data_IF_366891564451
#
_entry.id   IF_366891564451
#
_cell.length_a   1.000
_cell.length_b   1.000
_cell.length_c   1.000
_cell.angle_alpha   90.00
_cell.angle_beta   90.00
_cell.angle_gamma   90.00
#
_symmetry.space_group_name_H-M   'P 1'
#
loop_
_entity.id
_entity.type
_entity.pdbx_description
1 polymer ?
#
# COMPACT_ATOMS: atom_id res chain seq x y z
N UNK A 1 2.12 0.39 5.32
CA UNK A 1 1.38 0.20 6.62
C UNK A 1 0.78 1.45 7.41
N UNK A 2 -0.75 1.43 7.50
CA UNK A 2 -1.49 2.94 8.63
C UNK A 2 -1.64 3.59 7.29
N UNK A 3 -0.99 3.63 6.03
CA UNK A 3 -1.68 4.73 4.84
C UNK A 3 -2.50 4.02 3.56
N UNK A 4 -2.73 2.65 3.52
CA UNK A 4 -3.99 2.25 3.04
C UNK A 4 -5.02 1.73 3.69
N UNK A 5 -4.84 1.20 5.08
CA UNK A 5 -5.78 0.47 6.03
C UNK A 5 -5.05 1.17 7.08
N UNK A 6 -6.24 1.42 8.74
CA UNK A 6 -5.39 1.63 10.00
C UNK A 6 -4.57 0.35 10.32
N UNK A 7 -3.36 0.58 11.55
CA UNK A 7 -2.43 -0.14 11.54
C UNK A 7 -3.19 -1.50 11.94
N UNK A 8 -2.25 -2.71 11.87
CA UNK A 8 -3.11 -4.44 11.67
C UNK A 8 -3.88 -4.95 11.03
N UNK A 9 -4.78 -3.68 10.36
CA UNK A 9 -5.96 -4.31 9.49
C UNK A 9 -5.85 -4.34 8.38
N UNK A 10 -7.07 -4.58 7.29
CA UNK A 10 -7.24 -4.87 5.90
C UNK A 10 -7.61 -3.94 5.17
N UNK A 11 -7.37 -3.89 3.94
CA UNK A 11 -8.11 -3.26 2.95
C UNK A 11 -9.64 -3.61 2.90
N UNK A 12 -10.22 -3.06 3.41
CA UNK A 12 -12.17 -3.67 3.00
C UNK A 12 -12.74 -2.84 2.25
N UNK A 13 -13.38 -2.05 2.78
CA UNK A 13 -13.99 -1.27 1.39
C UNK A 13 -13.67 0.52 1.56
N UNK A 14 -12.87 0.45 0.77
CA UNK A 14 -12.72 2.21 0.18
C UNK A 14 -12.71 2.53 -1.11
N UNK A 15 -13.61 2.19 -1.95
CA UNK A 15 -14.34 2.98 -3.30
C UNK A 15 -13.21 4.09 -4.15
N UNK A 16 -13.55 4.83 -3.16
CA UNK A 16 -12.76 6.59 -3.52
C UNK A 16 -11.30 5.99 -3.88
N UNK A 17 -10.17 5.51 -2.61
CA UNK A 17 -9.44 5.19 -2.84
C UNK A 17 -8.61 4.19 -3.55
N UNK A 18 -9.71 3.12 -3.90
CA UNK A 18 -9.64 1.82 -4.73
C UNK A 18 -9.49 2.26 -6.50
N UNK A 19 -10.49 3.03 -6.52
CA UNK A 19 -10.54 4.17 -7.90
C UNK A 19 -9.60 4.94 -8.19
N UNK A 20 -9.16 5.53 -6.88
CA UNK A 20 -7.87 6.46 -7.18
C UNK A 20 -6.63 5.14 -7.82
N UNK A 21 -6.03 4.64 -7.15
CA UNK A 21 -5.40 3.19 -7.10
C UNK A 21 -5.67 3.15 -8.81
N UNK A 22 -6.82 2.56 -9.45
CA UNK A 22 -7.09 1.52 -10.36
C UNK A 22 -6.81 2.79 -11.39
N UNK A 23 -7.07 4.00 -11.17
CA UNK A 23 -6.89 5.15 -11.97
C UNK A 23 -5.58 5.32 -12.56
N UNK A 24 -4.41 5.48 -11.39
CA UNK A 24 -3.19 5.29 -11.95
C UNK A 24 -2.78 4.04 -12.81
N UNK A 25 -2.76 3.13 -12.03
CA UNK A 25 -2.74 1.43 -13.00
C UNK A 25 -3.13 1.56 -14.70
N UNK A 26 -4.28 1.86 -14.93
CA UNK A 26 -5.16 2.53 -16.43
C UNK A 26 -4.20 3.19 -17.39
N UNK A 27 -3.63 3.83 -16.51
CA UNK A 27 -2.47 5.04 -16.79
C UNK A 27 -1.30 4.81 -17.12
N UNK A 28 -0.48 2.85 -16.54
CA UNK A 28 0.43 2.74 -16.90
C UNK A 28 1.51 2.84 -16.02
N UNK A 29 0.81 3.58 -14.59
CA UNK A 29 1.70 3.82 -13.11
C UNK A 29 2.03 2.55 -13.03
N UNK A 30 3.15 2.42 -12.30
CA UNK A 30 3.17 1.34 -11.26
C UNK A 30 2.91 1.74 -9.76
N UNK A 31 2.08 1.18 -8.91
CA UNK A 31 1.89 0.99 -7.81
C UNK A 31 2.72 0.03 -6.80
N UNK A 32 3.27 0.00 -6.20
CA UNK A 32 3.51 -0.65 -5.08
C UNK A 32 3.15 -0.20 -3.57
N UNK A 33 2.45 -1.48 -3.18
CA UNK A 33 2.34 -1.94 -1.52
C UNK A 33 3.70 -2.09 -0.93
N UNK A 34 4.94 -0.89 -0.40
CA UNK A 34 5.53 -1.58 0.53
C UNK A 34 5.22 -1.95 2.14
N UNK A 35 5.45 -2.94 2.88
CA UNK A 35 5.27 -3.45 4.31
C UNK A 35 5.81 -3.73 4.89
N UNK A 36 5.77 -3.83 6.00
CA UNK A 36 7.02 -4.49 6.99
C UNK A 36 6.33 -5.53 7.69
N UNK A 37 5.09 -6.10 6.91
CA UNK A 37 5.08 -7.72 6.88
C UNK A 37 5.28 -8.75 6.23
N UNK A 38 6.26 -9.76 6.62
CA UNK A 38 7.23 -10.30 6.00
C UNK A 38 6.50 -11.74 6.18
N UNK A 39 5.75 -11.88 5.13
CA UNK A 39 5.13 -13.52 5.27
C UNK A 39 6.22 -14.35 4.35
N UNK A 40 6.60 -13.89 3.80
CA UNK A 40 7.95 -14.65 2.32
C UNK A 40 6.83 -14.40 1.23
N UNK A 41 7.24 -14.98 -0.03
CA UNK A 41 6.60 -15.62 -1.00
C UNK A 41 4.93 -16.02 -0.93
N UNK A 42 4.72 -16.12 -0.01
CA UNK A 42 3.15 -16.76 0.84
C UNK A 42 1.92 -15.54 0.14
N UNK A 43 2.12 -15.46 -1.19
CA UNK A 43 0.82 -14.21 -2.12
C UNK A 43 -0.50 -14.46 -1.33
N UNK A 44 -1.10 -15.35 -0.91
CA UNK A 44 -2.26 -15.44 0.08
C UNK A 44 -2.60 -14.46 1.17
N UNK A 45 -1.39 -14.42 2.21
CA UNK A 45 -1.67 -13.73 3.30
C UNK A 45 -1.43 -12.56 2.64
N UNK A 46 -0.83 -11.57 1.74
CA UNK A 46 -0.78 -10.14 1.11
C UNK A 46 -2.18 -10.10 0.79
N UNK A 47 -2.48 -11.51 -0.02
CA UNK A 47 -4.29 -11.12 -0.58
C UNK A 47 -5.09 -11.08 0.36
N UNK A 48 -4.91 -11.55 1.65
CA UNK A 48 -5.92 -11.65 2.66
C UNK A 48 -5.94 -9.98 3.45
N UNK A 49 -4.30 -9.11 3.55
CA UNK A 49 -4.70 -7.83 3.29
C UNK A 49 -5.52 -6.73 2.72
N UNK A 50 -5.44 -7.23 1.60
CA UNK A 50 -5.62 -6.58 0.31
C UNK A 50 -6.67 -6.92 -0.18
N UNK A 51 -7.42 -7.55 0.51
CA UNK A 51 -8.45 -8.46 -0.59
C UNK A 51 -9.78 -7.56 -0.92
N UNK A 52 -10.36 -6.28 -0.44
CA UNK A 52 -11.17 -5.51 -0.97
C UNK A 52 -10.76 -5.01 -2.13
N UNK A 53 -8.85 -4.22 -2.19
CA UNK A 53 -8.66 -3.55 -3.53
C UNK A 53 -8.78 -4.70 -4.49
N UNK A 54 -8.21 -5.79 -4.26
CA UNK A 54 -8.06 -6.86 -5.62
C UNK A 54 -9.10 -7.15 -6.16
N UNK A 55 -10.37 -7.61 -5.12
CA UNK A 55 -11.89 -7.88 -5.58
C UNK A 55 -12.51 -6.36 -6.44
N UNK A 56 -11.74 -5.50 -6.08
CA UNK A 56 -12.37 -3.88 -6.71
C UNK A 56 -11.80 -4.07 -8.57
N UNK A 57 -10.40 -4.76 -8.50
CA UNK A 57 -9.82 -5.07 -9.58
C UNK A 57 -10.47 -5.85 -10.91
N UNK A 58 -11.01 -6.47 -9.90
CA UNK A 58 -12.54 -7.61 -10.89
C UNK A 58 -13.74 -6.96 -10.87
N UNK A 59 -14.07 -6.46 -10.27
CA UNK A 59 -15.50 -5.55 -10.30
C UNK A 59 -15.40 -4.80 -11.21
N UNK A 60 -14.29 -4.25 -11.08
CA UNK A 60 -13.77 -2.93 -12.49
C UNK A 60 -13.86 -2.95 -13.26
N UNK A 61 -13.41 -4.41 -14.11
CA UNK A 61 -12.70 -5.16 -15.34
C UNK A 61 -11.94 -5.00 -15.47
N UNK A 62 -10.96 -4.73 -14.93
CA UNK A 62 -9.09 -4.18 -15.57
C UNK A 62 -8.75 -5.37 -16.09
N UNK A 63 -7.81 -4.86 -17.30
CA UNK A 63 -7.30 -6.32 -18.12
C UNK A 63 -6.21 -6.70 -17.32
N UNK A 64 -5.72 -7.77 -17.72
CA UNK A 64 -4.43 -8.10 -17.20
C UNK A 64 -3.45 -7.54 -16.92
N UNK A 65 -3.01 -6.56 -18.39
CA UNK A 65 -2.16 -5.70 -18.19
C UNK A 65 -1.99 -4.39 -16.96
N UNK A 66 -3.48 -4.17 -16.96
CA UNK A 66 -3.38 -3.16 -15.92
C UNK A 66 -3.45 -3.90 -14.65
N UNK A 67 -3.62 -5.01 -13.82
CA UNK A 67 -3.55 -5.85 -13.29
C UNK A 67 -2.16 -5.79 -12.73
N UNK A 68 -1.28 -6.28 -13.34
CA UNK A 68 0.24 -6.70 -13.42
C UNK A 68 1.04 -4.92 -13.42
N UNK A 69 0.13 -3.74 -13.54
CA UNK A 69 0.89 -2.51 -12.65
C UNK A 69 0.97 -2.58 -11.37
N UNK A 70 0.49 -3.26 -10.37
CA UNK A 70 0.16 -3.69 -8.63
C UNK A 70 1.21 -4.47 -8.48
N UNK A 71 1.96 -3.76 -7.39
CA UNK A 71 3.25 -4.81 -6.77
C UNK A 71 2.86 -4.73 -5.17
N UNK A 72 3.39 -5.67 -4.69
CA UNK A 72 3.46 -5.78 -3.07
C UNK A 72 4.86 -6.02 -2.79
N UNK A 73 5.51 -4.93 -1.73
CA UNK A 73 7.09 -5.57 -1.34
C UNK A 73 6.71 -5.93 0.24
N UNK A 74 6.46 -7.34 0.31
CA UNK A 74 6.54 -7.69 1.63
C UNK A 74 8.00 -7.50 2.27
N UNK A 75 7.64 -7.54 3.90
CA UNK A 75 8.95 -7.32 4.61
C UNK A 75 10.09 -6.57 4.39
N UNK A 76 9.46 -5.18 4.30
CA UNK A 76 9.89 -4.16 3.86
C UNK A 76 10.88 -3.72 2.61
N UNK A 77 11.88 -4.81 2.04
CA UNK A 77 12.85 -5.05 1.32
C UNK A 77 12.70 -6.35 0.24
N UNK A 78 12.02 -7.76 1.35
CA UNK A 78 12.51 -9.04 0.91
C UNK A 78 11.97 -9.76 0.05
N UNK A 79 10.57 -9.44 0.13
CA UNK A 79 9.81 -10.04 -0.64
C UNK A 79 8.94 -9.23 -1.81
N UNK A 80 9.45 -9.24 -3.03
CA UNK A 80 9.23 -8.60 -4.65
C UNK A 80 7.34 -9.72 -4.66
N UNK A 81 6.77 -9.02 -4.74
CA UNK A 81 5.22 -10.23 -5.35
C UNK A 81 4.55 -8.90 -6.52
N UNK A 82 3.96 -9.48 -7.30
CA UNK A 82 2.92 -8.95 -8.33
C UNK A 82 1.60 -9.20 -8.69
N UNK A 83 1.17 -8.27 -8.74
CA UNK A 83 -1.11 -8.90 -8.75
C UNK A 83 -1.18 -9.87 -10.53
N UNK A 84 -1.77 -10.31 -10.69
CA UNK A 84 -1.91 -10.47 -12.07
C UNK A 84 -3.24 -11.19 -11.75
N UNK A 85 -3.74 -11.63 -13.19
CA UNK A 85 -5.27 -12.02 -13.39
C UNK A 85 -5.29 -13.09 -13.80
N UNK A 86 -6.04 -14.17 -13.09
CA UNK A 86 -6.36 -15.83 -13.00
C UNK A 86 -7.46 -15.53 -13.74
N UNK A 87 -7.42 -16.60 -14.56
CA UNK A 87 -9.04 -16.95 -15.33
C UNK A 87 -9.22 -18.27 -14.74
N UNK A 88 -10.24 -19.28 -14.48
CA UNK A 88 -10.66 -19.99 -13.99
C UNK A 88 -12.06 -21.01 -14.71
N UNK A 89 -11.93 -21.61 -15.17
CA UNK A 89 -13.08 -22.30 -16.06
C UNK A 89 -14.24 -22.88 -15.20
N UNK A 90 -15.47 -22.38 -15.16
CA UNK A 90 -16.25 -23.25 -14.03
C UNK A 90 -17.03 -23.92 -14.89
N UNK A 91 -17.50 -25.06 -14.29
CA UNK A 91 -19.15 -25.43 -14.83
C UNK A 91 -20.00 -25.14 -13.61
N UNK A 92 -21.19 -24.84 -14.64
CA UNK A 92 -22.68 -24.64 -13.51
C UNK A 92 -23.05 -25.33 -12.83
N UNK A 93 -22.32 -26.71 -12.19
CA UNK A 93 -22.34 -26.99 -10.61
C UNK A 93 -21.22 -26.68 -9.66
N UNK A 94 -20.75 -26.13 -10.16
CA UNK A 94 -18.98 -24.82 -9.30
C UNK A 94 -17.90 -25.97 -8.93
N UNK A 95 -17.98 -27.46 -10.08
CA UNK A 95 -16.91 -27.94 -10.14
C UNK A 95 -15.52 -27.45 -10.67
N UNK A 96 -14.78 -27.29 -10.82
CA UNK A 96 -13.40 -27.18 -11.33
C UNK A 96 -13.57 -27.82 -12.52
N UNK A 97 -13.79 -27.02 -14.13
CA UNK A 97 -13.41 -27.97 -15.21
C UNK A 97 -12.05 -28.55 -15.32
N UNK A 98 -11.88 -29.86 -15.71
CA UNK A 98 -10.44 -30.66 -15.95
C UNK A 98 -10.09 -29.36 -17.33
N UNK A 99 -9.18 -29.24 -17.31
CA UNK A 99 -8.54 -28.46 -18.68
C UNK A 99 -7.44 -29.53 -19.37
N UNK A 100 -7.72 -29.38 -20.79
CA UNK A 100 -7.47 -30.40 -21.34
C UNK A 100 -5.52 -29.82 -21.86
N UNK A 101 -4.72 -30.27 -22.24
CA UNK A 101 -3.18 -29.93 -22.79
C UNK A 101 -3.54 -29.38 -23.77
N UNK A 102 -2.27 -27.88 -23.55
CA UNK A 102 -2.34 -26.75 -24.56
C UNK A 102 -1.72 -27.43 -26.12
N UNK A 103 -2.37 -28.22 -26.90
CA UNK A 103 -2.04 -28.46 -28.35
C UNK A 103 -3.07 -27.88 -29.38
N UNK A 104 -3.26 -26.88 -30.14
CA UNK A 104 -4.10 -26.14 -30.62
C UNK A 104 -5.17 -27.07 -31.63
N UNK A 105 -5.89 -27.04 -31.68
CA UNK A 105 -6.67 -28.01 -31.81
C UNK A 105 -8.37 -27.50 -31.80
N UNK A 106 -8.73 -27.10 -32.56
CA UNK A 106 -10.42 -26.50 -31.88
C UNK A 106 -11.29 -27.80 -31.71
N UNK A 107 -11.87 -27.91 -30.13
CA UNK A 107 -12.43 -29.05 -29.87
C UNK A 107 -14.19 -28.93 -30.58
N UNK A 108 -14.47 -29.99 -31.61
CA UNK A 108 -15.70 -30.31 -32.06
C UNK A 108 -16.84 -30.73 -31.08
N UNK A 109 -17.93 -29.86 -30.92
CA UNK A 109 -18.82 -29.93 -30.51
C UNK A 109 -18.81 -31.46 -29.27
N UNK A 110 -18.88 -31.17 -28.47
CA UNK A 110 -19.02 -32.28 -27.54
C UNK A 110 -20.55 -31.96 -27.05
N UNK A 111 -21.39 -33.33 -26.84
CA UNK A 111 -23.04 -33.09 -26.80
C UNK A 111 -23.19 -33.65 -25.11
N UNK A 112 -22.83 -32.29 -24.82
CA UNK A 112 -23.31 -32.35 -22.98
C UNK A 112 -23.33 -30.24 -22.92
N UNK A 113 -24.25 -30.43 -23.04
CA UNK A 113 -24.67 -28.35 -22.87
C UNK A 113 -24.39 -27.88 -21.70
N UNK A 114 -23.74 -28.17 -20.80
CA UNK A 114 -22.98 -27.65 -19.68
C UNK A 114 -22.51 -26.22 -20.35
N UNK A 115 -23.24 -25.22 -19.79
CA UNK A 115 -22.90 -24.14 -19.63
C UNK A 115 -21.38 -23.84 -18.94
N UNK A 116 -20.30 -23.16 -19.60
CA UNK A 116 -19.13 -22.94 -19.30
C UNK A 116 -18.69 -21.56 -18.39
N UNK A 117 -18.65 -21.23 -17.06
CA UNK A 117 -18.63 -19.24 -17.00
C UNK A 117 -16.96 -19.16 -16.59
N UNK A 118 -16.22 -18.30 -17.14
CA UNK A 118 -15.42 -17.92 -16.65
C UNK A 118 -15.43 -17.01 -15.43
N UNK A 119 -14.16 -17.33 -14.48
CA UNK A 119 -14.09 -16.89 -12.97
C UNK A 119 -12.88 -16.00 -13.43
N UNK A 120 -12.97 -14.80 -13.09
CA UNK A 120 -11.48 -14.25 -12.97
C UNK A 120 -11.12 -13.65 -11.53
N UNK A 121 -10.38 -13.88 -10.38
CA UNK A 121 -9.47 -13.51 -9.51
C UNK A 121 -8.19 -12.68 -9.80
N UNK A 122 -8.09 -11.59 -9.23
CA UNK A 122 -7.15 -10.89 -9.07
C UNK A 122 -6.24 -11.34 -7.88
N UNK A 123 -4.67 -12.21 -8.64
CA UNK A 123 -3.94 -13.01 -7.37
C UNK A 123 -2.52 -12.16 -7.24
N UNK A 124 -1.93 -12.47 -5.89
CA UNK A 124 -0.86 -11.79 -5.95
C UNK A 124 0.39 -12.89 -5.72
N UNK A 125 1.20 -13.12 -6.47
CA UNK A 125 2.27 -14.24 -6.86
C UNK A 125 3.55 -13.70 -6.58
N UNK A 126 4.35 -14.38 -6.36
CA UNK A 126 6.04 -14.04 -6.12
C UNK A 126 6.32 -13.33 -7.43
N UNK A 127 7.45 -12.75 -7.75
CA UNK A 127 8.72 -12.26 -8.71
C UNK A 127 9.82 -12.77 -8.26
N UNK A 128 10.23 -13.58 -9.76
CA UNK A 128 11.31 -14.26 -9.12
C UNK A 128 12.58 -13.53 -8.92
N UNK A 129 13.75 -14.10 -8.05
CA UNK A 129 14.53 -13.25 -7.48
C UNK A 129 15.45 -12.40 -8.61
N UNK A 130 15.93 -13.62 -9.47
CA UNK A 130 16.28 -13.35 -10.71
C UNK A 130 15.72 -12.18 -11.73
N UNK A 131 14.79 -11.73 -11.77
CA UNK A 131 13.74 -10.98 -12.29
C UNK A 131 14.10 -9.78 -11.51
N UNK A 132 14.37 -9.37 -10.54
CA UNK A 132 14.51 -8.03 -9.88
C UNK A 132 16.22 -7.40 -9.27
N UNK A 133 16.52 -8.64 -9.10
CA UNK A 133 17.91 -8.41 -8.36
C UNK A 133 18.83 -9.17 -9.70
N UNK A 134 19.22 -9.12 -10.93
CA UNK A 134 19.43 -9.85 -11.64
C UNK A 134 21.04 -9.07 -11.34
N UNK A 135 22.07 -9.76 -12.53
CA UNK A 135 23.57 -9.69 -11.98
C UNK A 135 23.83 -8.53 -12.47
N UNK A 136 23.32 -7.58 -13.43
CA UNK A 136 23.22 -6.37 -14.20
C UNK A 136 22.53 -5.30 -13.78
N UNK A 137 21.80 -5.50 -13.16
CA UNK A 137 20.62 -4.59 -12.14
C UNK A 137 21.65 -3.89 -11.40
N UNK A 138 21.40 -2.51 -11.17
CA UNK A 138 22.28 -1.53 -10.33
C UNK A 138 21.44 -1.31 -9.06
N UNK A 139 20.01 -2.19 -8.58
CA UNK A 139 19.41 -2.05 -7.94
C UNK A 139 20.39 -2.66 -6.50
N UNK A 140 19.66 -1.97 -5.40
CA UNK A 140 20.18 -3.45 -4.09
C UNK A 140 19.29 -5.12 -4.69
N UNK A 141 20.62 -5.45 -3.58
CA UNK A 141 20.19 -7.13 -4.21
C UNK A 141 20.21 -7.73 -2.83
N UNK A 142 19.23 -7.59 -2.13
CA UNK A 142 19.20 -8.10 -0.40
C UNK A 142 18.69 -9.68 -0.55
N UNK A 143 18.32 -10.15 -1.40
CA UNK A 143 18.35 -11.54 -1.24
C UNK A 143 20.00 -12.31 -1.14
N UNK A 144 20.93 -11.65 -1.65
CA UNK A 144 22.27 -11.92 -1.61
C UNK A 144 23.28 -11.21 -0.30
N UNK A 145 22.73 -10.17 0.62
CA UNK A 145 23.14 -9.93 1.68
C UNK A 145 23.66 -11.59 2.68
N UNK A 146 24.94 -11.15 3.34
CA UNK A 146 25.81 -12.14 4.14
C UNK A 146 24.93 -12.83 5.44
N UNK A 147 24.99 -13.93 4.92
CA UNK A 147 23.93 -14.37 6.02
C UNK A 147 24.28 -14.63 7.54
N UNK A 148 26.04 -14.29 7.54
CA UNK A 148 26.28 -14.42 8.83
C UNK A 148 26.29 -13.13 9.27
N UNK A 149 26.44 -11.92 8.90
CA UNK A 149 25.92 -10.46 8.92
C UNK A 149 24.08 -10.36 9.45
N UNK A 150 23.63 -10.81 8.97
CA UNK A 150 21.87 -11.55 8.78
C UNK A 150 21.97 -11.87 10.32
N UNK A 151 22.67 -12.82 11.06
CA UNK A 151 22.54 -14.20 11.71
C UNK A 151 22.91 -12.93 13.23
N UNK A 152 23.77 -12.41 12.71
CA UNK A 152 24.92 -11.46 13.75
C UNK A 152 23.52 -10.05 14.40
N UNK A 153 23.09 -9.42 13.48
CA UNK A 153 22.05 -8.05 13.44
C UNK A 153 20.83 -9.12 14.20
N UNK A 154 20.21 -10.16 13.87
CA UNK A 154 18.85 -11.17 14.95
C UNK A 154 19.45 -10.98 16.01
N UNK A 155 20.79 -11.83 16.34
CA UNK A 155 21.19 -12.44 17.63
C UNK A 155 21.48 -11.34 18.67
N UNK A 156 21.70 -9.51 17.86
CA UNK A 156 21.81 -8.73 19.02
C UNK A 156 20.54 -8.26 19.36
N UNK A 157 19.48 -8.15 18.49
CA UNK A 157 18.63 -7.66 18.55
C UNK A 157 17.53 -8.33 19.68
N UNK A 158 17.90 -9.95 19.41
CA UNK A 158 16.68 -11.11 20.23
C UNK A 158 17.47 -10.74 21.92
N UNK A 159 18.88 -11.07 22.17
CA UNK A 159 19.56 -10.36 23.07
C UNK A 159 19.20 -9.35 24.28
N UNK A 160 19.18 -7.85 22.85
CA UNK A 160 18.90 -7.07 24.17
C UNK A 160 16.77 -6.92 24.09
N UNK A 161 16.19 -7.82 23.23
CA UNK A 161 14.87 -7.86 23.45
C UNK A 161 14.53 -8.75 24.63
N UNK A 162 15.21 -10.20 24.78
CA UNK A 162 15.19 -10.52 25.87
C UNK A 162 15.75 -10.16 27.16
N UNK A 163 16.88 -9.19 27.38
CA UNK A 163 16.86 -8.59 28.30
C UNK A 163 16.10 -7.32 28.58
N UNK A 164 15.34 -6.58 27.89
CA UNK A 164 14.59 -5.91 27.99
C UNK A 164 12.97 -6.55 28.59
N UNK A 165 12.55 -7.51 28.30
CA UNK A 165 11.80 -8.46 28.31
C UNK A 165 11.84 -8.62 30.45
N UNK A 166 13.17 -9.38 30.93
CA UNK A 166 13.62 -9.17 32.25
C UNK A 166 13.12 -8.16 32.94
N UNK A 167 13.91 -6.69 32.40
CA UNK A 167 14.09 -5.88 33.15
C UNK A 167 12.98 -5.04 33.24
N UNK A 168 11.91 -4.79 32.53
CA UNK A 168 10.28 -4.61 32.54
C UNK A 168 9.36 -5.31 32.87
N UNK A 169 10.03 -6.54 33.25
CA UNK A 169 8.95 -7.76 33.49
C UNK A 169 7.59 -8.27 32.68
N UNK A 170 7.84 -7.84 31.07
CA UNK A 170 7.33 -7.96 30.23
C UNK A 170 6.92 -9.44 29.63
N UNK A 171 5.41 -9.41 29.82
CA UNK A 171 4.72 -10.74 29.72
C UNK A 171 4.35 -10.82 27.93
N UNK A 172 5.75 -10.60 27.00
CA UNK A 172 5.54 -10.67 25.53
C UNK A 172 6.17 -12.29 25.44
N UNK A 173 5.99 -12.40 24.30
CA UNK A 173 6.91 -13.47 23.42
C UNK A 173 7.56 -12.75 22.51
N UNK A 174 8.25 -13.93 21.74
CA UNK A 174 9.55 -13.45 20.77
C UNK A 174 9.14 -14.15 19.89
N UNK A 175 9.10 -13.69 18.50
CA UNK A 175 8.92 -14.50 17.29
C UNK A 175 10.41 -13.84 16.38
N UNK A 176 11.03 -14.97 16.05
CA UNK A 176 11.98 -15.22 15.38
C UNK A 176 11.80 -15.33 13.88
N UNK A 177 12.31 -15.19 12.82
CA UNK A 177 12.06 -15.20 11.23
C UNK A 177 13.33 -15.13 10.75
N UNK A 178 13.50 -16.09 9.62
CA UNK A 178 14.26 -15.62 8.61
C UNK A 178 15.01 -14.14 8.27
N UNK A 179 14.71 -13.58 8.38
CA UNK A 179 14.71 -11.95 7.90
C UNK A 179 14.11 -10.71 9.16
N UNK A 180 13.85 -11.74 10.08
CA UNK A 180 13.10 -10.46 11.09
C UNK A 180 13.17 -10.87 12.70
N UNK A 181 13.27 -9.79 13.43
CA UNK A 181 12.54 -10.91 14.86
C UNK A 181 11.70 -9.78 15.69
N UNK A 182 10.52 -10.34 16.17
CA UNK A 182 9.95 -8.93 17.36
C UNK A 182 9.25 -9.75 18.86
N UNK A 183 8.84 -8.59 19.20
CA UNK A 183 8.01 -9.06 20.67
C UNK A 183 6.93 -9.45 20.61
N UNK A 184 5.71 -9.48 20.78
CA UNK A 184 4.11 -9.20 20.81
C UNK A 184 3.33 -9.87 21.95
N UNK A 185 2.29 -9.56 22.04
CA UNK A 185 1.73 -10.22 23.15
C UNK A 185 1.55 -11.34 23.66
N UNK A 186 2.14 -11.84 25.02
CA UNK A 186 2.28 -13.17 25.29
C UNK A 186 1.13 -13.93 25.42
N UNK A 187 -0.05 -13.04 25.67
CA UNK A 187 -1.19 -14.18 26.36
C UNK A 187 -1.34 -14.73 27.78
N UNK A 188 -2.27 -15.64 27.87
CA UNK A 188 -2.37 -16.04 29.47
C UNK A 188 -1.34 -17.21 29.52
N UNK A 189 -0.79 -17.76 28.86
CA UNK A 189 0.80 -18.41 29.06
C UNK A 189 1.74 -17.81 30.01
N UNK A 190 1.98 -16.16 29.76
CA UNK A 190 3.01 -15.43 29.96
C UNK A 190 2.57 -14.48 31.60
N UNK A 191 0.91 -15.15 31.76
CA UNK A 191 0.86 -14.40 32.76
C UNK A 191 1.66 -15.38 34.03
N UNK A 192 1.32 -16.74 34.03
CA UNK A 192 1.67 -17.99 34.48
C UNK A 192 3.27 -17.59 34.44
N UNK A 193 3.93 -17.34 33.77
CA UNK A 193 5.60 -17.22 33.93
C UNK A 193 5.65 -16.03 34.58
N UNK A 194 5.40 -14.96 34.26
CA UNK A 194 5.69 -13.64 34.87
C UNK A 194 4.60 -12.68 35.64
N UNK A 195 4.24 -13.51 37.22
CA UNK A 195 3.54 -13.27 37.87
C UNK A 195 3.07 -11.77 38.29
N UNK A 196 4.14 -11.29 38.36
CA UNK A 196 4.49 -9.35 38.13
C UNK A 196 4.85 -9.29 36.92
N UNK A 197 3.82 -8.56 36.61
CA UNK A 197 3.85 -7.51 35.06
C UNK A 197 3.00 -7.00 33.88
N UNK A 198 3.62 -6.87 32.76
CA UNK A 198 2.56 -6.35 31.84
C UNK A 198 2.74 -6.69 30.78
N UNK A 199 1.65 -6.50 29.34
CA UNK A 199 2.21 -6.27 28.44
C UNK A 199 1.23 -8.30 27.99
N UNK A 200 0.77 -8.68 28.35
CA UNK A 200 -0.05 -10.34 28.34
C UNK A 200 -0.85 -10.18 26.83
N UNK A 201 -1.71 -9.36 27.03
CA UNK A 201 -2.75 -8.73 26.02
C UNK A 201 -2.17 -7.56 25.32
N UNK A 202 -1.95 -6.56 26.43
CA UNK A 202 -1.31 -4.73 25.52
C UNK A 202 -0.07 -4.63 26.45
N UNK A 203 0.83 -4.49 25.03
CA UNK A 203 2.23 -4.07 25.66
C UNK A 203 2.23 -2.08 25.81
N UNK A 204 2.70 -1.82 27.05
CA UNK A 204 2.58 -0.08 26.92
C UNK A 204 3.72 0.45 26.02
N UNK A 205 3.16 1.11 25.43
CA UNK A 205 3.60 2.35 24.39
C UNK A 205 5.45 2.25 24.53
N UNK A 206 5.50 3.15 25.86
CA UNK A 206 6.56 3.51 26.29
C UNK A 206 7.52 1.92 27.11
N UNK A 207 6.76 1.02 26.98
CA UNK A 207 8.01 -0.14 27.11
C UNK A 207 8.18 -0.84 25.87
N UNK A 208 7.64 -0.37 24.30
CA UNK A 208 7.79 -0.77 23.07
C UNK A 208 9.12 0.35 22.99
N UNK A 209 8.66 1.49 23.29
CA UNK A 209 9.82 2.32 22.42
C UNK A 209 11.37 2.27 23.56
N UNK A 210 11.23 1.79 24.73
CA UNK A 210 12.12 1.37 25.28
C UNK A 210 13.01 -0.23 24.72
N UNK A 211 12.14 -0.83 24.64
CA UNK A 211 12.67 -1.70 23.62
C UNK A 211 13.64 -1.66 22.43
N UNK A 212 12.54 -0.88 21.59
CA UNK A 212 13.42 -0.30 19.89
C UNK A 212 14.59 0.46 20.59
N UNK A 213 14.57 1.83 21.35
CA UNK A 213 15.88 2.00 21.52
C UNK A 213 17.15 1.18 22.30
N UNK A 214 16.89 0.31 23.40
CA UNK A 214 17.56 -0.27 23.59
C UNK A 214 18.26 -1.47 22.31
N UNK A 215 17.58 -2.03 21.57
CA UNK A 215 18.25 -2.53 20.32
C UNK A 215 18.58 -1.91 19.22
N UNK A 216 18.04 -0.06 18.98
CA UNK A 216 18.80 0.80 18.43
C UNK A 216 20.49 0.63 18.48
N UNK A 217 20.46 1.11 20.30
CA UNK A 217 21.60 1.63 20.80
C UNK A 217 22.35 -0.16 20.77
N UNK A 218 22.20 -1.32 20.88
CA UNK A 218 22.84 -2.19 21.21
C UNK A 218 23.16 -2.57 19.42
N UNK A 219 22.64 -2.57 18.43
CA UNK A 219 23.19 -2.70 17.03
C UNK A 219 24.59 -1.09 16.75
N UNK A 220 23.77 -0.15 17.15
CA UNK A 220 24.42 0.52 17.12
C UNK A 220 26.60 0.96 17.89
N UNK A 221 26.25 0.17 18.50
CA UNK A 221 27.71 0.14 19.52
C UNK A 221 28.14 -1.60 18.98
N UNK A 222 27.62 -1.86 18.35
CA UNK A 222 28.48 -3.82 17.75
C UNK A 222 29.33 -3.43 17.28
N UNK A 223 30.27 -4.65 17.48
CA UNK A 223 31.74 -4.24 16.91
C UNK A 223 32.07 -6.01 16.54
N UNK A 224 32.59 -6.07 15.34
CA UNK A 224 32.40 -5.30 14.26
C UNK A 224 31.06 -4.37 13.82
N UNK A 225 31.43 -3.31 13.48
CA UNK A 225 30.31 -2.20 13.00
C UNK A 225 29.16 -2.91 11.82
N UNK A 226 28.07 -3.03 12.38
CA UNK A 226 27.03 -3.72 11.29
C UNK A 226 26.85 -2.72 10.09
N UNK A 227 26.94 -3.23 8.73
CA UNK A 227 26.76 -2.64 7.54
C UNK A 227 25.61 -2.64 6.66
N UNK A 228 24.39 -3.60 6.80
CA UNK A 228 23.16 -3.89 6.29
C UNK A 228 22.55 -3.08 6.75
N UNK A 229 21.81 -2.81 6.05
CA UNK A 229 20.51 -1.97 6.51
C UNK A 229 19.39 -2.73 7.22
N UNK A 230 18.68 -1.65 8.24
CA UNK A 230 17.92 -2.65 8.85
C UNK A 230 16.58 -1.54 9.62
N UNK A 231 15.55 -2.10 10.01
CA UNK A 231 14.54 -1.22 10.58
C UNK A 231 14.38 -1.51 12.20
N UNK A 232 14.30 -1.00 12.67
CA UNK A 232 13.94 -1.17 14.52
C UNK A 232 12.84 -0.10 14.42
N UNK A 233 11.10 -0.32 14.82
CA UNK A 233 10.02 -0.22 14.85
C UNK A 233 9.42 -0.35 15.74
N UNK A 234 8.76 0.49 16.73
CA UNK A 234 7.48 0.17 17.22
C UNK A 234 6.28 0.13 16.66
N UNK A 235 5.19 -0.97 16.47
CA UNK A 235 4.23 -1.49 15.82
C UNK A 235 2.99 -0.71 16.69
N UNK A 236 3.26 -0.47 17.71
CA UNK A 236 2.14 -0.21 18.46
C UNK A 236 1.63 -0.76 19.10
N UNK A 237 1.32 -2.14 19.18
CA UNK A 237 1.09 -3.49 20.19
C UNK A 237 1.98 -4.21 20.31
N UNK A 238 3.25 -4.17 19.16
CA UNK A 238 4.30 -4.94 19.19
C UNK A 238 5.29 -4.06 18.72
N UNK A 239 6.68 -4.78 18.73
CA UNK A 239 7.85 -4.28 17.91
C UNK A 239 9.11 -5.22 17.22
N UNK A 240 9.44 -4.83 16.26
CA UNK A 240 10.12 -5.33 15.35
C UNK A 240 11.53 -4.88 15.25
N UNK A 241 12.48 -5.49 14.60
CA UNK A 241 13.41 -5.80 13.53
C UNK A 241 13.48 -6.12 12.54
N UNK A 242 13.32 -5.46 11.39
CA UNK A 242 13.37 -6.14 10.00
C UNK A 242 14.65 -6.00 9.68
N UNK A 243 15.75 -6.87 8.59
CA UNK A 243 16.46 -6.89 7.98
C UNK A 243 16.11 -6.18 6.48
N UNK A 244 16.68 -4.83 6.63
CA UNK A 244 16.57 -4.02 5.42
C UNK A 244 15.74 -2.99 5.89
N UNK A 245 15.02 -2.68 4.86
CA UNK A 245 14.21 -1.07 5.13
C UNK A 245 13.48 -0.71 4.29
N UNK A 246 12.47 0.52 4.20
CA UNK A 246 11.86 0.73 2.26
C UNK A 246 12.86 1.51 1.97
N UNK A 247 13.50 2.08 1.70
CA UNK A 247 14.52 2.89 1.12
C UNK A 247 15.25 1.41 -0.10
N UNK A 248 15.40 0.82 0.75
CA UNK A 248 15.79 -0.31 -0.01
C UNK A 248 15.10 -0.75 -0.51
N UNK A 249 13.46 -1.26 -0.21
CA UNK A 249 12.95 -1.83 -1.41
C UNK A 249 12.76 -1.05 -2.06
N UNK A 250 12.59 0.51 -1.91
CA UNK A 250 11.97 1.45 -3.29
C UNK A 250 12.96 1.57 -4.12
N UNK A 251 14.16 1.67 -3.87
CA UNK A 251 15.52 1.48 -4.63
C UNK A 251 15.49 0.39 -5.46
N UNK A 252 14.91 -0.89 -4.95
CA UNK A 252 14.69 -1.98 -5.99
C UNK A 252 14.17 -1.69 -6.88
N UNK A 253 12.34 -1.24 -6.21
CA UNK A 253 11.30 -1.03 -7.57
C UNK A 253 11.93 0.00 -8.14
N UNK A 254 12.70 0.79 -8.21
CA UNK A 254 13.41 1.73 -9.10
C UNK A 254 14.25 1.35 -10.26
N UNK A 255 14.95 0.38 -9.52
CA UNK A 255 16.25 -0.10 -10.63
C UNK A 255 15.19 -1.21 -11.35
N UNK A 256 13.88 -1.96 -10.72
CA UNK A 256 13.17 -3.14 -11.36
C UNK A 256 12.63 -2.43 -12.56
N UNK A 257 11.93 -1.06 -12.37
CA UNK A 257 11.26 -0.80 -13.30
C UNK A 257 11.69 0.26 -13.96
N UNK A 258 13.29 0.32 -14.11
CA UNK A 258 14.58 1.59 -14.73
C UNK A 258 13.37 3.05 -15.13
N UNK A 259 12.92 2.95 -13.64
CA UNK A 259 12.38 4.56 -13.13
C UNK A 259 13.19 5.43 -12.38
N UNK A 260 13.48 6.42 -13.07
CA UNK A 260 14.38 7.85 -11.83
C UNK A 260 13.91 8.27 -10.53
N UNK A 261 14.23 8.19 -10.08
CA UNK A 261 14.24 8.39 -8.43
C UNK A 261 12.99 10.06 -8.39
N UNK A 262 13.05 10.99 -9.43
CA UNK A 262 12.17 12.29 -9.65
C UNK A 262 11.13 11.69 -10.50
N UNK A 263 10.62 10.34 -10.67
CA UNK A 263 9.46 9.98 -11.28
C UNK A 263 8.51 8.96 -10.60
N UNK A 264 9.12 8.99 -9.20
CA UNK A 264 8.89 8.03 -7.82
C UNK A 264 7.87 9.04 -6.47
N UNK A 265 6.92 8.36 -6.23
CA UNK A 265 6.22 9.65 -5.37
C UNK A 265 6.10 8.37 -4.46
N UNK A 266 6.59 8.31 -2.89
CA UNK A 266 6.19 7.49 -1.79
C UNK A 266 4.74 8.22 -0.92
N UNK A 267 4.25 7.60 -0.47
CA UNK A 267 3.02 8.24 0.18
C UNK A 267 3.44 7.02 1.65
N UNK A 268 3.34 7.87 2.91
CA UNK A 268 4.04 6.90 3.81
C UNK A 268 3.69 7.56 5.51
N UNK A 269 3.48 7.31 6.10
CA UNK A 269 3.05 7.88 7.39
C UNK A 269 4.97 8.10 8.47
N UNK A 270 4.92 8.98 8.88
CA UNK A 270 6.32 9.79 9.55
C UNK A 270 6.07 10.06 11.13
N UNK A 271 5.22 10.17 11.11
CA UNK A 271 4.67 10.66 12.70
C UNK A 271 4.67 10.01 13.87
N UNK A 272 4.82 8.75 13.79
CA UNK A 272 5.18 7.95 14.45
C UNK A 272 7.20 7.95 14.68
N UNK A 273 7.69 8.18 16.30
CA UNK A 273 8.68 8.92 15.73
C UNK A 273 9.72 7.16 15.72
N UNK A 274 9.67 6.43 15.66
CA UNK A 274 9.97 5.21 15.17
C UNK A 274 9.84 4.66 13.72
N UNK A 275 9.34 5.60 13.12
CA UNK A 275 8.46 4.93 11.84
C UNK A 275 9.18 4.54 10.64
N UNK A 276 9.13 3.16 10.18
CA UNK A 276 9.58 2.49 8.95
C UNK A 276 9.65 3.54 7.52
N UNK A 277 9.09 4.03 7.22
CA UNK A 277 8.58 5.46 6.46
C UNK A 277 9.72 6.19 6.04
N UNK A 278 10.26 6.60 7.42
CA UNK A 278 10.86 7.82 7.13
C UNK A 278 12.78 7.35 6.48
N UNK A 279 12.80 5.76 6.01
CA UNK A 279 13.96 5.72 5.26
C UNK A 279 13.65 5.84 3.59
N UNK A 280 12.33 5.81 3.54
CA UNK A 280 11.79 6.45 1.65
C UNK A 280 12.02 7.52 1.80
N UNK A 281 12.49 8.60 2.51
CA UNK A 281 12.86 9.69 2.07
C UNK A 281 14.06 10.17 1.35
N UNK A 282 14.90 9.21 1.52
CA UNK A 282 16.24 9.21 0.99
C UNK A 282 16.55 9.02 -0.48
N UNK A 283 15.27 8.09 -0.78
CA UNK A 283 15.24 7.89 -2.09
C UNK A 283 14.31 8.33 -3.28
N UNK A 284 13.30 8.72 -2.53
CA UNK A 284 12.41 9.68 -3.52
C UNK A 284 11.14 10.64 -3.17
N UNK A 285 11.17 11.14 -3.08
CA UNK A 285 9.82 12.11 -3.23
C UNK A 285 8.93 11.52 -2.33
N UNK A 286 8.67 12.17 -0.80
CA UNK A 286 7.50 11.26 0.52
C UNK A 286 6.49 12.60 1.03
N UNK A 287 5.76 12.17 0.60
CA UNK A 287 4.21 13.29 1.01
C UNK A 287 4.00 12.19 2.69
N UNK A 288 3.99 12.90 3.33
CA UNK A 288 3.76 12.85 4.93
C UNK A 288 1.90 12.78 4.93
N UNK A 289 1.37 11.73 5.39
CA UNK A 289 0.26 10.85 5.88
C UNK A 289 0.08 10.72 7.28
N UNK A 290 -1.19 10.95 7.88
CA UNK A 290 -1.70 10.25 9.16
C UNK A 290 -2.83 9.58 9.06
N UNK A 291 -3.24 9.24 7.87
CA UNK A 291 -4.48 8.32 7.77
C UNK A 291 -4.68 7.67 6.23
N UNK A 292 -5.36 6.72 5.89
CA UNK A 292 -5.86 6.81 4.59
C UNK A 292 -6.76 7.38 4.07
N UNK A 293 -7.35 8.27 4.53
CA UNK A 293 -8.39 9.68 4.01
C UNK A 293 -7.36 10.54 3.51
N UNK A 294 -6.02 10.74 4.12
CA UNK A 294 -5.21 11.76 3.73
C UNK A 294 -4.71 11.37 2.22
N UNK A 295 -4.28 10.16 2.39
CA UNK A 295 -3.83 8.72 0.76
C UNK A 295 -4.72 9.59 -0.17
N UNK A 296 -6.00 9.26 -0.01
CA UNK A 296 -6.78 9.44 -0.90
C UNK A 296 -6.78 10.93 -1.42
N UNK A 297 -7.06 11.85 -1.10
CA UNK A 297 -6.75 13.29 -0.96
C UNK A 297 -5.88 13.02 -1.80
N UNK A 298 -4.55 12.76 -1.55
CA UNK A 298 -2.98 12.51 -1.83
C UNK A 298 -3.28 12.32 -3.64
N UNK A 299 -3.99 10.86 -3.41
CA UNK A 299 -3.83 10.27 -4.70
C UNK A 299 -4.51 11.38 -5.75
N UNK A 300 -5.90 12.14 -5.55
CA UNK A 300 -6.50 13.13 -6.09
C UNK A 300 -6.37 13.86 -6.60
N UNK A 301 -5.28 14.45 -5.67
CA UNK A 301 -4.35 16.01 -6.66
C UNK A 301 -3.34 14.61 -7.53
N UNK A 302 -2.34 14.15 -7.55
CA UNK A 302 -1.86 13.37 -8.58
C UNK A 302 -2.47 12.81 -9.76
N UNK A 303 -3.87 12.57 -9.95
CA UNK A 303 -4.72 12.48 -11.01
C UNK A 303 -4.90 14.00 -11.79
N UNK A 304 -5.46 14.69 -10.84
CA UNK A 304 -5.59 15.92 -11.56
C UNK A 304 -4.44 16.81 -12.24
N UNK A 305 -3.23 16.49 -11.43
CA UNK A 305 -1.91 17.09 -12.10
C UNK A 305 -1.27 16.27 -12.89
N UNK A 306 -1.38 15.17 -13.07
CA UNK A 306 -0.92 14.47 -13.70
C UNK A 306 -1.28 13.73 -14.51
N UNK A 307 -2.55 14.72 -15.14
CA UNK A 307 -3.39 14.49 -16.63
C UNK A 307 -3.57 12.69 -16.73
N UNK A 308 -4.10 12.39 -15.94
CA UNK A 308 -4.95 10.97 -15.25
C UNK A 308 -6.17 11.07 -15.76
N UNK A 309 -6.86 10.43 -16.52
CA UNK A 309 -8.13 9.81 -16.37
C UNK A 309 -8.56 9.42 -14.99
N UNK A 310 -9.48 9.98 -14.50
CA UNK A 310 -10.47 9.16 -13.38
C UNK A 310 -11.24 8.14 -13.79
N UNK A 311 -11.22 6.71 -13.16
CA UNK A 311 -12.10 5.99 -13.31
C UNK A 311 -13.40 6.20 -13.10
N UNK A 312 -14.39 6.42 -13.09
CA UNK A 312 -15.99 6.32 -12.42
C UNK A 312 -16.08 4.81 -12.81
N UNK A 313 -16.40 4.36 -11.45
CA UNK A 313 -17.21 2.98 -11.07
C UNK A 313 -17.82 2.46 -12.18
N UNK A 314 -17.57 1.53 -12.78
CA UNK A 314 -18.71 0.44 -13.59
C UNK A 314 -20.05 0.32 -12.75
N UNK A 315 -19.92 -0.02 -11.48
CA UNK A 315 -21.13 -0.31 -11.13
C UNK A 315 -22.32 1.00 -10.68
N UNK A 316 -21.31 2.63 -10.98
CA UNK A 316 -22.41 3.30 -10.95
C UNK A 316 -23.17 3.45 -12.67
N UNK A 317 -22.43 2.84 -13.76
CA UNK A 317 -22.72 2.95 -15.12
C UNK A 317 -24.44 2.01 -15.31
N UNK A 318 -24.27 0.71 -14.46
CA UNK A 318 -25.33 -0.44 -14.34
C UNK A 318 -26.53 0.25 -13.60
N UNK A 319 -26.37 1.21 -12.56
CA UNK A 319 -27.67 1.65 -12.04
C UNK A 319 -28.80 2.26 -12.32
N UNK A 320 -29.30 1.94 -12.38
CA UNK A 320 -30.66 2.58 -13.74
C UNK A 320 -30.93 3.73 -12.76
N UNK A 321 -30.65 4.96 -13.88
CA UNK A 321 -30.76 6.33 -14.18
C UNK A 321 -32.01 6.65 -13.20
N UNK A 322 -32.24 6.69 -11.87
CA UNK A 322 -33.80 7.62 -11.69
C UNK A 322 -33.84 8.86 -11.66
N UNK A 323 -34.12 9.43 -12.33
CA UNK A 323 -34.31 10.99 -12.76
C UNK A 323 -34.79 11.06 -11.24
N UNK A 324 -34.38 11.99 -10.07
CA UNK A 324 -35.11 12.64 -9.31
C UNK A 324 -36.20 13.78 -9.97
N UNK A 325 -37.51 14.37 -9.30
CA UNK A 325 -38.18 15.24 -9.93
C UNK A 325 -37.23 16.82 -10.05
N UNK A 326 -36.23 16.66 -8.69
CA UNK A 326 -35.56 17.78 -8.62
C UNK A 326 -34.27 18.14 -10.48
N UNK A 327 -33.98 17.19 -10.95
CA UNK A 327 -33.03 17.44 -11.94
C UNK A 327 -33.79 18.12 -13.05
N UNK A 328 -34.88 17.39 -13.00
CA UNK A 328 -35.83 18.08 -14.69
C UNK A 328 -35.90 20.24 -14.19
N UNK A 329 -35.10 20.63 -13.37
CA UNK A 329 -35.51 22.36 -13.26
C UNK A 329 -34.36 22.74 -13.40
N UNK A 330 -32.98 22.36 -13.17
CA UNK A 330 -31.86 22.65 -14.27
C UNK A 330 -31.71 22.63 -15.50
N UNK A 331 -32.03 22.41 -16.67
CA UNK A 331 -31.85 22.37 -17.88
C UNK A 331 -32.92 23.66 -18.41
N UNK A 332 -32.20 24.67 -18.11
CA UNK A 332 -32.81 26.26 -18.72
C UNK A 332 -33.06 26.02 -20.38
N UNK A 333 -33.49 26.46 -21.00
CA UNK A 333 -33.79 26.17 -22.33
C UNK A 333 -33.02 26.85 -23.52
N UNK A 334 -32.17 26.18 -24.02
CA UNK A 334 -31.62 26.92 -25.09
C UNK A 334 -29.89 27.46 -25.05
N UNK A 335 -29.38 26.15 -24.98
CA UNK A 335 -28.08 25.62 -25.44
C UNK A 335 -27.30 25.06 -26.60
N UNK A 336 -27.65 24.93 -27.00
CA UNK A 336 -27.18 23.81 -28.74
C UNK A 336 -25.67 24.01 -28.79
N UNK A 337 -24.54 23.37 -28.95
CA UNK A 337 -22.84 23.85 -28.99
C UNK A 337 -22.77 23.41 -30.75
N UNK A 338 -22.05 24.58 -31.04
CA UNK A 338 -21.80 25.08 -32.21
C UNK A 338 -22.23 25.81 -32.92
N UNK A 339 -21.06 27.24 -32.85
CA UNK A 339 -20.71 28.64 -34.22
C UNK A 339 -20.33 29.54 -33.37
N UNK A 340 -19.10 29.84 -33.87
CA UNK A 340 -18.74 31.06 -33.43
C UNK A 340 -18.94 32.33 -34.07
N UNK A 341 -19.10 33.69 -33.01
CA UNK A 341 -18.82 35.06 -33.36
C UNK A 341 -18.71 35.88 -32.44
N UNK A 342 -17.87 36.65 -32.02
CA UNK A 342 -17.41 38.39 -31.68
C UNK A 342 -18.44 39.06 -31.30
N UNK A 343 -18.50 39.96 -30.88
CA UNK A 343 -18.79 41.10 -30.75
C UNK A 343 -19.83 41.52 -29.69
N UNK A 344 -20.41 43.13 -28.76
CA UNK A 344 -19.57 44.13 -28.60
C UNK A 344 -20.40 44.52 -27.29
N UNK A 345 -19.85 45.42 -26.55
CA UNK A 345 -20.79 45.72 -25.51
C UNK A 345 -21.45 47.16 -25.70
N UNK A 346 -22.09 47.44 -24.95
CA UNK A 346 -21.42 48.51 -23.94
C UNK A 346 -22.48 48.95 -22.44
N UNK A 347 -22.01 49.22 -21.63
CA UNK A 347 -22.24 50.36 -20.47
C UNK A 347 -23.22 49.98 -19.36
N UNK A 348 -23.64 50.41 -18.21
CA UNK A 348 -24.47 50.78 -17.00
C UNK A 348 -25.22 51.96 -17.28
N UNK A 349 -26.19 52.35 -16.09
CA UNK A 349 -25.32 52.55 -14.06
C UNK A 349 -26.85 52.13 -13.57
N UNK A 350 -25.99 51.59 -12.15
CA UNK A 350 -26.61 51.94 -11.17
C UNK A 350 -28.62 51.78 -10.30
N UNK A 351 -28.31 51.04 -9.25
CA UNK A 351 -29.51 51.72 -8.08
C UNK A 351 -28.74 50.74 -7.17
N UNK A 352 -28.74 50.82 -5.52
CA UNK A 352 -28.59 50.17 -4.60
C UNK A 352 -29.72 49.78 -4.21
N UNK A 353 -29.71 48.77 -3.44
CA UNK A 353 -30.08 48.37 -2.01
C UNK A 353 -30.01 46.88 -0.89
N UNK A 354 -29.69 47.06 -0.03
CA UNK A 354 -28.89 46.51 0.90
C UNK A 354 -29.43 45.16 1.08
N UNK A 355 -28.25 43.75 0.99
CA UNK A 355 -28.59 42.73 1.69
C UNK A 355 -27.02 42.37 2.17
N UNK A 356 -26.76 42.80 2.81
CA UNK A 356 -24.82 41.91 3.37
C UNK A 356 -25.10 40.43 3.48
N UNK A 357 -25.12 39.65 2.92
CA UNK A 357 -25.37 38.12 2.31
C UNK A 357 -23.18 37.98 3.22
N UNK A 358 -23.00 37.23 3.70
CA UNK A 358 -21.69 36.82 4.01
C UNK A 358 -21.67 35.81 3.11
N UNK A 359 -20.57 36.02 1.97
CA UNK A 359 -20.58 35.30 0.86
C UNK A 359 -19.94 33.57 2.18
N UNK A 360 -20.20 32.94 2.17
CA UNK A 360 -19.41 31.30 2.50
C UNK A 360 -17.97 31.09 1.79
N UNK A 361 -17.49 31.54 2.97
CA UNK A 361 -15.60 30.78 2.47
C UNK A 361 -15.84 29.30 2.40
N UNK A 362 -16.04 29.31 1.21
CA UNK A 362 -15.18 27.99 0.88
C UNK A 362 -14.15 27.87 0.91
N UNK A 363 -13.39 28.24 1.95
CA UNK A 363 -11.55 28.30 2.11
C UNK A 363 -11.89 27.55 3.31
N UNK A 364 -11.84 26.25 3.44
CA UNK A 364 -10.85 24.77 4.77
C UNK A 364 -9.39 25.42 4.19
N UNK A 365 -8.53 26.03 4.77
CA UNK A 365 -7.39 25.93 5.07
C UNK A 365 -7.12 24.62 5.19
N UNK A 366 -6.65 23.73 4.61
CA UNK A 366 -5.88 22.28 4.89
C UNK A 366 -4.50 22.86 5.59
N UNK A 367 -4.19 22.59 6.49
CA UNK A 367 -2.99 22.12 6.94
C UNK A 367 -1.87 22.07 6.07
N UNK A 368 -0.58 22.75 5.94
CA UNK A 368 0.45 22.65 5.01
C UNK A 368 0.81 20.85 4.69
N UNK A 369 0.29 20.89 3.54
CA UNK A 369 1.22 19.97 2.88
C UNK A 369 2.48 19.68 2.92
N UNK A 370 3.00 18.63 3.83
CA UNK A 370 4.36 18.65 3.76
C UNK A 370 5.01 17.86 2.56
N UNK A 371 5.44 18.30 1.93
CA UNK A 371 6.18 17.60 0.44
C UNK A 371 7.52 17.98 0.84
N UNK A 372 8.32 16.77 1.34
CA UNK A 372 9.87 16.75 1.35
C UNK A 372 10.47 16.13 -0.21
N UNK A 373 11.14 17.38 -0.25
CA UNK A 373 11.62 17.07 -2.06
C UNK A 373 13.06 16.86 -1.55
N UNK A 374 13.93 15.73 -1.10
CA UNK A 374 15.13 15.29 -0.78
C UNK A 374 16.35 16.06 -1.99
N UNK A 375 16.74 17.34 -1.77
CA UNK A 375 17.93 17.19 -2.25
C UNK A 375 18.62 18.78 -1.69
N UNK A 376 19.94 18.04 -1.41
CA UNK A 376 21.01 18.93 -0.84
C UNK A 376 21.00 19.58 0.71
N UNK A 377 22.20 19.40 1.57
CA UNK A 377 22.69 19.90 2.24
C UNK A 377 24.51 19.01 2.03
#
# INVERSE_FOLDING_TARGET
DQTLYTDGGNFEENEELALAIISLMCHGVKVAVVTAAGYGLDGSKYSKRLRGLLDRFVIENLTKDQIENFFVFGGECNYLLQCTLQTTLVTTDGSPSVGFDLDGESPSKNDNNKEVKEVHEAVIVPVPVEAWQAEDSQGPKPAFWPQDEITTILDVAEKSMRETMEDLQLRVKILRKERAIGVYPGGTDMILKVPVGHGSSKVKREALDEMVLRVMEALRSHTPRITLPYCVFNGGTDAWLDIGNKRVGVEALQAYFKIPQANCLHVGDQFLNTGNDIAARETCPCIWIINPRETGKVLQHVIKYGNITPILSTQRRLAPYKATQEDLTLIGPGVVPGTAASLSGPEKPDAASANLSRPRSISGELGKLCVYTGNML
#
